data_IF_483628138162
#
_entry.id   IF_483628138162
#
_cell.length_a   1.000
_cell.length_b   1.000
_cell.length_c   1.000
_cell.angle_alpha   90.00
_cell.angle_beta   90.00
_cell.angle_gamma   90.00
#
_symmetry.space_group_name_H-M   'P 1'
#
loop_
_entity.id
_entity.type
_entity.pdbx_description
1 polymer ?
#
# COMPACT_ATOMS: atom_id res chain seq x y z
N UNK A 1 114.74 21.37 34.35
CA UNK A 1 114.81 22.98 34.35
C UNK A 1 114.00 23.42 33.84
N UNK A 2 113.63 24.68 34.09
CA UNK A 2 112.39 25.89 33.69
C UNK A 2 110.96 25.79 32.90
N UNK A 3 110.05 26.14 34.12
CA UNK A 3 108.80 26.80 34.37
C UNK A 3 108.78 27.40 33.02
N UNK A 4 107.41 28.01 32.37
CA UNK A 4 106.33 27.54 32.18
C UNK A 4 104.87 28.12 31.37
N UNK A 5 104.02 28.02 31.17
CA UNK A 5 103.00 28.90 30.97
C UNK A 5 101.32 28.16 31.10
N UNK A 6 100.70 28.21 32.67
CA UNK A 6 99.87 29.39 32.88
C UNK A 6 98.67 29.64 31.76
N UNK A 7 97.41 29.54 32.37
CA UNK A 7 96.43 29.13 33.35
C UNK A 7 95.87 28.20 33.41
N UNK A 8 94.69 27.80 34.37
CA UNK A 8 93.51 28.31 34.96
C UNK A 8 92.31 28.62 33.97
N UNK A 9 91.55 27.53 34.00
CA UNK A 9 90.49 27.36 35.48
C UNK A 9 89.52 26.32 35.11
N UNK A 10 89.32 25.43 35.85
CA UNK A 10 87.86 25.36 36.48
C UNK A 10 86.33 25.27 35.66
N UNK A 11 85.63 24.63 35.94
CA UNK A 11 85.07 23.16 36.79
C UNK A 11 83.84 23.10 36.68
N UNK A 12 83.55 21.48 36.13
CA UNK A 12 82.11 20.66 36.92
C UNK A 12 80.59 21.95 35.69
N UNK A 13 80.04 20.83 35.08
CA UNK A 13 79.51 19.15 35.29
C UNK A 13 78.18 18.90 34.78
N UNK A 14 77.99 17.59 34.67
CA UNK A 14 76.24 17.10 34.94
C UNK A 14 75.90 17.27 33.68
N UNK A 15 75.08 16.58 33.02
CA UNK A 15 74.75 16.19 31.64
C UNK A 15 73.08 16.65 31.53
N UNK A 16 72.41 17.01 30.19
CA UNK A 16 71.04 16.51 29.87
C UNK A 16 70.85 16.02 28.93
N UNK A 17 69.92 14.81 29.14
CA UNK A 17 69.05 14.02 27.95
C UNK A 17 69.10 14.82 26.75
N UNK A 18 69.46 14.71 25.16
CA UNK A 18 69.30 15.46 24.28
C UNK A 18 67.71 14.37 23.67
N UNK A 19 66.63 15.14 23.85
CA UNK A 19 65.01 14.60 23.63
C UNK A 19 64.90 14.47 22.10
N UNK A 20 64.49 13.27 21.49
CA UNK A 20 64.35 12.97 20.27
C UNK A 20 62.97 13.43 19.99
N UNK A 21 63.14 14.38 19.01
CA UNK A 21 61.94 14.99 18.40
C UNK A 21 61.02 13.96 17.63
N UNK A 22 59.93 13.29 18.17
CA UNK A 22 59.16 12.85 17.41
C UNK A 22 58.26 13.64 16.77
N UNK A 23 58.20 13.98 15.61
CA UNK A 23 57.35 14.35 14.60
C UNK A 23 55.81 14.00 14.69
N UNK A 24 55.35 14.33 15.75
CA UNK A 24 53.51 13.64 16.08
C UNK A 24 52.88 14.28 14.70
N UNK A 25 52.58 13.72 14.08
CA UNK A 25 51.53 14.22 12.75
C UNK A 25 50.25 13.63 13.36
N UNK A 26 49.27 15.00 13.76
CA UNK A 26 47.95 14.64 14.15
C UNK A 26 47.77 14.84 12.94
N UNK A 27 47.03 13.43 12.94
CA UNK A 27 46.02 13.02 11.71
C UNK A 27 44.47 13.60 12.45
N UNK A 28 43.80 14.45 12.30
CA UNK A 28 42.87 14.83 12.47
C UNK A 28 42.26 14.15 11.68
N UNK A 29 41.49 13.26 12.49
CA UNK A 29 40.58 11.93 12.02
C UNK A 29 39.56 13.19 12.17
N UNK A 30 38.45 13.79 11.03
CA UNK A 30 37.69 14.49 10.93
C UNK A 30 36.30 13.18 11.56
N UNK A 31 35.40 13.37 12.51
CA UNK A 31 34.85 12.71 13.36
C UNK A 31 33.57 13.13 12.95
N UNK A 32 33.33 13.39 11.47
CA UNK A 32 32.46 13.19 10.64
C UNK A 32 31.75 11.83 11.18
N UNK A 33 31.01 11.17 11.71
CA UNK A 33 30.75 10.34 12.22
C UNK A 33 29.20 10.46 10.70
N UNK A 34 29.12 9.96 9.34
CA UNK A 34 28.36 9.75 8.59
C UNK A 34 27.34 8.76 9.77
N UNK A 35 26.60 9.27 10.28
CA UNK A 35 25.04 8.50 10.51
C UNK A 35 25.09 8.33 8.65
N UNK A 36 25.13 6.84 8.76
CA UNK A 36 24.63 6.28 7.66
C UNK A 36 22.97 6.56 7.31
N UNK A 37 21.84 7.44 6.90
CA UNK A 37 20.56 7.52 6.94
C UNK A 37 20.81 6.52 5.94
N UNK A 38 20.19 5.53 7.43
CA UNK A 38 19.35 4.31 6.59
C UNK A 38 17.96 4.55 6.04
N UNK A 39 17.77 5.50 4.86
CA UNK A 39 16.27 5.41 4.43
C UNK A 39 16.01 4.54 4.93
N UNK A 40 14.71 4.28 6.15
CA UNK A 40 13.66 3.16 6.06
C UNK A 40 12.74 2.63 5.53
N UNK A 41 12.29 4.05 4.12
CA UNK A 41 11.73 3.77 3.18
C UNK A 41 12.38 3.01 2.43
N UNK A 42 12.49 1.66 1.94
CA UNK A 42 12.67 1.25 1.59
C UNK A 42 11.79 1.78 -0.22
N UNK A 43 11.91 1.05 -1.79
CA UNK A 43 10.87 0.79 -2.41
C UNK A 43 10.02 -0.11 -2.34
N UNK A 44 10.29 -1.26 -1.57
CA UNK A 44 9.23 -2.22 -1.46
C UNK A 44 8.11 -2.15 -0.63
N UNK A 45 8.44 -0.77 0.38
CA UNK A 45 6.83 -0.21 1.19
C UNK A 45 6.43 0.38 0.23
N UNK A 46 6.64 1.10 -0.58
CA UNK A 46 6.02 1.88 -1.23
C UNK A 46 5.12 0.75 -2.32
N UNK A 47 5.92 0.07 -3.16
CA UNK A 47 5.40 -1.17 -3.68
C UNK A 47 4.75 -2.32 -2.95
N UNK A 48 4.40 -2.53 -1.86
CA UNK A 48 3.39 -2.73 -1.15
C UNK A 48 2.21 -2.30 -0.91
N UNK A 49 2.10 -0.91 -0.59
CA UNK A 49 1.66 -0.16 -0.63
C UNK A 49 0.46 -0.02 -1.53
N UNK A 50 1.24 0.35 -2.65
CA UNK A 50 0.55 0.53 -4.62
C UNK A 50 -0.32 -0.67 -3.99
N UNK A 51 0.46 -1.81 -4.42
CA UNK A 51 -0.12 -3.23 -4.46
C UNK A 51 -1.89 -3.19 -3.51
N UNK A 52 -1.30 -3.11 -2.28
CA UNK A 52 -2.41 -3.16 -0.96
C UNK A 52 -3.75 -2.34 -1.88
N UNK A 53 -3.15 -1.16 -2.08
CA UNK A 53 -4.51 -0.61 -2.58
C UNK A 53 -5.25 -0.85 -3.88
N UNK A 54 -4.51 -1.55 -4.99
CA UNK A 54 -4.86 -2.46 -5.84
C UNK A 54 -5.68 -3.43 -5.83
N UNK A 55 -5.47 -4.10 -4.63
CA UNK A 55 -6.30 -5.51 -4.02
C UNK A 55 -7.61 -5.00 -3.84
N UNK A 56 -7.36 -4.07 -2.33
CA UNK A 56 -8.79 -3.65 -2.10
C UNK A 56 -9.87 -2.63 -2.90
N UNK A 57 -9.23 -2.09 -4.23
CA UNK A 57 -9.99 -1.36 -5.14
C UNK A 57 -10.63 -2.43 -5.66
N UNK A 58 -10.05 -3.43 -6.45
CA UNK A 58 -10.34 -4.70 -7.19
C UNK A 58 -11.48 -4.92 -6.41
N UNK A 59 -11.39 -5.98 -5.07
CA UNK A 59 -11.80 -6.53 -4.77
C UNK A 59 -13.42 -5.70 -4.15
N UNK A 60 -13.39 -4.74 -3.74
CA UNK A 60 -14.67 -4.06 -3.60
C UNK A 60 -15.28 -3.51 -5.06
N UNK A 61 -14.46 -3.30 -6.25
CA UNK A 61 -15.02 -3.53 -7.26
C UNK A 61 -15.94 -4.54 -7.55
N UNK A 62 -14.83 -5.80 -7.51
CA UNK A 62 -15.49 -7.38 -8.01
C UNK A 62 -16.94 -7.23 -7.10
N UNK A 63 -17.00 -7.10 -5.75
CA UNK A 63 -18.48 -7.15 -5.27
C UNK A 63 -19.22 -6.02 -6.07
N UNK A 64 -18.92 -4.85 -6.35
CA UNK A 64 -19.99 -4.25 -6.83
C UNK A 64 -20.53 -4.42 -7.81
N UNK A 65 -19.48 -4.91 -8.70
CA UNK A 65 -19.58 -5.11 -10.20
C UNK A 65 -21.10 -6.97 -10.09
N UNK A 66 -20.78 -7.47 -9.54
CA UNK A 66 -21.81 -8.45 -9.56
C UNK A 66 -22.99 -8.18 -8.73
N UNK A 67 -22.79 -7.35 -7.69
CA UNK A 67 -23.94 -6.75 -6.64
C UNK A 67 -25.15 -5.78 -8.07
N UNK A 68 -24.24 -5.11 -9.14
CA UNK A 68 -25.04 -4.13 -10.06
C UNK A 68 -25.69 -5.54 -11.12
N UNK A 69 -25.07 -6.39 -11.57
CA UNK A 69 -25.67 -7.57 -12.50
C UNK A 69 -26.85 -8.61 -11.70
N UNK A 70 -26.11 -8.85 -10.31
CA UNK A 70 -27.83 -9.40 -10.00
C UNK A 70 -28.65 -8.67 -9.65
N UNK A 71 -28.96 -7.21 -9.24
CA UNK A 71 -29.76 -6.43 -9.69
C UNK A 71 -30.51 -6.23 -11.13
N UNK A 72 -29.76 -6.71 -11.91
CA UNK A 72 -30.10 -6.55 -13.60
C UNK A 72 -30.77 -8.23 -13.66
N UNK A 73 -30.91 -8.84 -12.41
CA UNK A 73 -31.61 -10.28 -12.63
C UNK A 73 -30.67 -11.57 -13.15
N UNK A 74 -28.90 -11.37 -13.51
CA UNK A 74 -28.10 -12.13 -13.96
C UNK A 74 -27.84 -13.19 -12.81
N UNK A 75 -28.22 -14.04 -12.55
CA UNK A 75 -27.81 -15.41 -11.88
C UNK A 75 -26.39 -15.92 -12.39
N UNK A 76 -24.98 -16.13 -12.11
CA UNK A 76 -24.20 -17.33 -12.90
C UNK A 76 -24.59 -18.77 -12.45
N UNK A 77 -24.45 -19.20 -13.06
CA UNK A 77 -24.83 -20.86 -13.43
C UNK A 77 -23.84 -21.65 -11.54
N UNK A 78 -24.30 -23.07 -11.62
CA UNK A 78 -23.72 -23.53 -10.63
C UNK A 78 -21.92 -23.67 -11.21
N UNK A 79 -21.92 -24.04 -12.60
CA UNK A 79 -20.68 -24.55 -13.08
C UNK A 79 -19.83 -23.17 -13.32
N UNK A 80 -20.14 -21.56 -12.91
CA UNK A 80 -19.22 -20.39 -13.36
C UNK A 80 -18.26 -20.21 -12.09
N UNK A 81 -17.05 -19.58 -12.21
CA UNK A 81 -16.24 -19.26 -11.48
C UNK A 81 -15.88 -17.82 -11.55
N UNK A 82 -16.41 -16.82 -10.39
CA UNK A 82 -16.84 -17.89 -8.89
C UNK A 82 -18.12 -18.05 -9.21
N UNK A 83 -18.72 -18.58 -8.58
CA UNK A 83 -20.30 -19.29 -8.05
C UNK A 83 -21.07 -17.78 -7.63
N UNK A 84 -21.53 -17.08 -8.00
CA UNK A 84 -22.28 -16.25 -7.52
C UNK A 84 -23.65 -16.62 -6.64
N UNK A 85 -23.55 -16.79 -5.23
CA UNK A 85 -24.55 -17.09 -4.76
C UNK A 85 -25.29 -15.37 -4.20
N UNK A 86 -26.43 -15.72 -4.83
CA UNK A 86 -27.52 -13.72 -4.08
C UNK A 86 -28.75 -14.08 -3.26
N UNK A 87 -28.59 -13.92 -2.46
CA UNK A 87 -30.08 -13.93 -1.26
C UNK A 87 -30.65 -12.95 -1.59
N UNK A 88 -32.28 -13.04 -1.69
CA UNK A 88 -32.94 -11.83 -1.48
C UNK A 88 -34.12 -11.97 0.08
N UNK A 89 -34.59 -11.07 0.51
CA UNK A 89 -35.66 -11.33 1.48
C UNK A 89 -36.88 -11.12 0.42
N UNK A 90 -37.73 -11.50 0.29
CA UNK A 90 -39.16 -11.88 -0.42
C UNK A 90 -40.22 -10.60 -0.42
N UNK A 91 -39.68 -9.44 -0.41
CA UNK A 91 -40.21 -7.98 -0.38
C UNK A 91 -39.25 -7.63 -0.93
N UNK A 92 -38.17 -7.43 -1.34
CA UNK A 92 -37.19 -6.37 -1.91
C UNK A 92 -36.87 -6.85 -3.44
N UNK A 93 -36.49 -5.75 -3.96
CA UNK A 93 -36.05 -5.85 -5.58
C UNK A 93 -34.18 -6.50 -5.43
N UNK A 94 -34.13 -5.69 -4.40
CA UNK A 94 -32.47 -5.68 -4.11
C UNK A 94 -32.11 -6.92 -2.89
N UNK A 95 -30.75 -7.98 -3.46
CA UNK A 95 -30.56 -8.26 -2.98
C UNK A 95 -30.47 -8.30 -0.96
N UNK A 96 -29.96 -9.02 -0.10
CA UNK A 96 -30.11 -8.49 0.71
C UNK A 96 -28.37 -9.71 1.30
N UNK A 97 -27.92 -10.34 0.42
CA UNK A 97 -26.68 -10.65 0.33
C UNK A 97 -26.24 -11.51 -0.78
N UNK A 98 -24.80 -11.04 -1.16
CA UNK A 98 -24.18 -12.08 -2.27
C UNK A 98 -22.55 -12.83 -1.80
N UNK A 99 -22.43 -13.60 -2.03
CA UNK A 99 -21.32 -14.80 -1.77
C UNK A 99 -20.58 -15.00 -3.06
N UNK A 100 -19.38 -14.73 -3.85
CA UNK A 100 -18.57 -15.04 -4.67
C UNK A 100 -17.49 -15.99 -4.69
N UNK A 101 -18.25 -17.38 -4.16
CA UNK A 101 -17.77 -18.82 -3.79
C UNK A 101 -16.57 -18.71 -5.22
N UNK A 102 -15.35 -19.31 -5.19
CA UNK A 102 -14.16 -19.52 -5.76
C UNK A 102 -14.09 -20.87 -5.34
N UNK A 103 -14.56 -21.77 -4.59
CA UNK A 103 -14.31 -22.96 -4.16
C UNK A 103 -13.13 -22.70 -3.46
N UNK A 104 -12.56 -23.92 -3.12
CA UNK A 104 -11.37 -25.12 -2.47
C UNK A 104 -9.84 -24.63 -2.89
N UNK A 105 -10.20 -24.87 -4.05
CA UNK A 105 -8.93 -24.84 -4.99
C UNK A 105 -8.55 -23.26 -5.86
N UNK A 106 -7.55 -23.42 -6.40
CA UNK A 106 -7.02 -22.31 -7.00
C UNK A 106 -8.10 -22.32 -8.35
N UNK A 107 -9.01 -21.17 -8.60
CA UNK A 107 -9.69 -20.20 -9.70
C UNK A 107 -8.90 -19.27 -10.64
N UNK A 108 -8.58 -19.59 -11.89
CA UNK A 108 -8.01 -18.15 -12.92
C UNK A 108 -9.02 -17.40 -13.05
N UNK A 109 -8.74 -16.18 -12.85
CA UNK A 109 -9.42 -15.41 -13.50
C UNK A 109 -8.87 -14.80 -15.22
N UNK A 110 -10.21 -13.87 -15.10
CA UNK A 110 -9.35 -13.34 -16.95
C UNK A 110 -8.34 -12.60 -16.74
N UNK A 111 -7.94 -12.16 -15.63
CA UNK A 111 -6.03 -11.05 -15.29
C UNK A 111 -5.35 -12.24 -14.81
N UNK A 112 -5.28 -13.73 -15.12
CA UNK A 112 -4.67 -14.60 -14.46
C UNK A 112 -4.36 -14.41 -13.17
N UNK A 113 -5.13 -14.06 -12.27
CA UNK A 113 -5.08 -14.66 -10.83
C UNK A 113 -5.33 -15.48 -10.49
N UNK A 114 -5.20 -16.22 -9.36
CA UNK A 114 -5.40 -17.12 -8.56
C UNK A 114 -6.25 -17.04 -7.69
N UNK A 115 -7.54 -17.30 -7.63
CA UNK A 115 -8.83 -16.96 -6.15
C UNK A 115 -9.03 -18.29 -5.91
N UNK A 116 -9.40 -18.33 -5.00
CA UNK A 116 -9.64 -19.44 -3.94
C UNK A 116 -10.45 -19.05 -2.33
N UNK A 117 -11.57 -19.41 -2.17
CA UNK A 117 -12.48 -19.25 -0.61
C UNK A 117 -13.44 -18.33 -1.46
N UNK A 118 -14.02 -17.11 -0.07
CA UNK A 118 -15.32 -16.82 -0.67
C UNK A 118 -14.83 -15.35 -0.17
N UNK A 119 -15.51 -14.23 -0.52
CA UNK A 119 -16.04 -13.27 -0.49
C UNK A 119 -17.65 -13.05 0.00
N UNK A 120 -17.90 -12.77 0.97
CA UNK A 120 -19.22 -12.60 1.31
C UNK A 120 -19.46 -10.70 1.97
N UNK A 121 -20.74 -10.51 0.93
CA UNK A 121 -21.13 -8.92 1.06
C UNK A 121 -22.51 -9.26 1.69
N UNK A 122 -22.83 -8.59 2.69
CA UNK A 122 -24.29 -8.18 3.26
C UNK A 122 -24.62 -7.18 2.92
N UNK A 123 -26.25 -6.74 2.63
CA UNK A 123 -26.52 -5.23 1.80
C UNK A 123 -27.29 -4.98 2.38
N UNK A 124 -27.70 -4.00 2.84
CA UNK A 124 -29.21 -3.08 2.87
C UNK A 124 -29.15 -2.10 1.64
N UNK A 125 -30.36 -1.68 1.07
CA UNK A 125 -30.61 -0.71 0.16
C UNK A 125 -30.12 -1.10 -0.90
N UNK A 126 -29.84 0.10 -1.84
CA UNK A 126 -29.66 -0.08 -3.41
C UNK A 126 -28.42 0.54 -3.40
N UNK A 127 -27.20 -0.34 -4.47
CA UNK A 127 -25.45 0.44 -4.01
C UNK A 127 -25.84 1.18 -5.29
N UNK A 128 -26.27 1.79 -6.53
CA UNK A 128 -26.56 2.93 -6.66
C UNK A 128 -27.50 3.67 -6.75
N UNK A 129 -27.60 3.78 -5.22
CA UNK A 129 -29.11 4.63 -4.74
C UNK A 129 -28.02 5.34 -3.38
N UNK A 130 -28.80 7.01 -2.92
CA UNK A 130 -27.90 7.17 -1.58
C UNK A 130 -28.32 6.53 -0.26
N UNK A 131 -28.74 5.07 -0.38
CA UNK A 131 -28.94 4.78 1.14
C UNK A 131 -28.65 3.23 1.28
N UNK A 132 -27.40 2.88 0.08
CA UNK A 132 -26.58 1.39 -0.15
C UNK A 132 -25.81 1.57 1.79
N UNK A 133 -25.82 0.24 2.64
CA UNK A 133 -25.08 -0.26 3.13
C UNK A 133 -24.52 -1.57 2.72
N UNK A 134 -23.08 -2.18 2.81
CA UNK A 134 -22.59 -3.16 2.59
C UNK A 134 -21.46 -3.21 3.58
N UNK A 135 -21.52 -4.88 4.17
CA UNK A 135 -20.11 -5.35 4.92
C UNK A 135 -20.07 -6.91 4.02
N UNK A 136 -18.67 -6.62 4.08
CA UNK A 136 -17.69 -7.37 3.20
C UNK A 136 -16.72 -7.97 3.84
N UNK A 137 -16.93 -9.19 4.25
CA UNK A 137 -15.73 -10.07 4.88
C UNK A 137 -15.03 -11.44 3.93
N UNK A 138 -14.49 -12.31 4.66
CA UNK A 138 -13.77 -12.82 4.10
C UNK A 138 -13.76 -14.49 4.48
N UNK A 139 -14.22 -15.31 3.85
CA UNK A 139 -14.31 -16.55 4.33
C UNK A 139 -13.00 -17.61 3.59
N UNK A 140 -12.18 -17.66 4.14
CA UNK A 140 -10.58 -18.78 4.03
C UNK A 140 -10.17 -18.10 2.46
N UNK A 141 -10.39 -16.36 1.93
CA UNK A 141 -10.15 -15.80 0.73
C UNK A 141 -8.83 -15.96 0.40
N UNK A 142 -7.92 -15.79 -0.33
CA UNK A 142 -6.87 -16.20 -1.09
C UNK A 142 -6.84 -15.42 -2.41
N UNK A 143 -6.01 -14.32 -2.86
CA UNK A 143 -5.42 -14.28 -4.40
C UNK A 143 -4.03 -14.30 -4.39
N UNK A 144 -3.42 -14.96 -5.59
CA UNK A 144 -1.90 -15.44 -5.63
C UNK A 144 -1.38 -15.98 -4.20
N UNK A 145 -2.34 -16.56 -3.36
CA UNK A 145 -1.87 -17.13 -2.16
C UNK A 145 -1.78 -15.82 -1.15
N UNK A 146 -2.08 -14.50 -1.36
CA UNK A 146 -1.90 -14.09 -0.34
C UNK A 146 -3.42 -14.19 1.08
N UNK A 147 -3.89 -14.55 1.71
CA UNK A 147 -4.94 -14.84 2.92
C UNK A 147 -5.11 -13.19 2.78
N UNK A 148 -6.85 -13.13 2.40
CA UNK A 148 -7.03 -11.66 3.03
C UNK A 148 -8.42 -12.28 4.34
N UNK A 149 -8.07 -11.53 5.28
CA UNK A 149 -8.81 -11.58 6.39
C UNK A 149 -9.00 -10.06 7.08
N UNK A 150 -10.03 -10.08 7.78
CA UNK A 150 -10.42 -8.39 8.32
C UNK A 150 -12.04 -8.43 7.57
N UNK A 151 -12.55 -6.86 7.80
CA UNK A 151 -13.83 -6.28 6.84
C UNK A 151 -13.78 -5.37 6.59
N UNK A 152 -14.63 -5.19 5.60
CA UNK A 152 -14.78 -3.67 5.08
C UNK A 152 -16.38 -3.25 4.81
N UNK A 153 -16.44 -2.22 5.26
CA UNK A 153 -18.42 -1.81 5.58
C UNK A 153 -17.74 -0.29 4.31
N UNK A 154 -19.22 -0.29 3.43
CA UNK A 154 -19.21 0.59 2.21
C UNK A 154 -20.79 1.29 2.68
N UNK A 155 -20.46 2.24 3.16
CA UNK A 155 -21.73 3.05 2.97
C UNK A 155 -22.21 4.50 2.40
N UNK A 156 -23.16 4.35 1.54
CA UNK A 156 -23.34 5.38 1.05
C UNK A 156 -23.56 6.89 1.66
N UNK A 157 -23.27 8.21 1.16
CA UNK A 157 -23.37 9.39 1.68
C UNK A 157 -24.73 10.25 1.13
N UNK A 158 -24.68 9.27 -0.11
CA UNK A 158 -25.84 10.26 -1.26
C UNK A 158 -24.95 11.02 -2.33
N UNK A 159 -25.60 11.66 -2.81
CA UNK A 159 -24.81 12.64 -3.92
C UNK A 159 -24.19 13.79 -3.53
N UNK A 160 -23.38 13.98 -3.78
CA UNK A 160 -22.24 15.30 -3.27
C UNK A 160 -22.78 16.63 -3.85
N UNK A 161 -22.05 17.65 -3.80
CA UNK A 161 -22.55 19.27 -4.54
C UNK A 161 -21.79 19.27 -5.73
N UNK A 162 -21.82 17.82 -6.40
CA UNK A 162 -21.59 17.93 -7.60
C UNK A 162 -22.33 16.74 -8.74
N UNK A 163 -23.33 16.79 -7.70
CA UNK A 163 -24.46 15.67 -8.14
C UNK A 163 -23.69 13.88 -8.59
N UNK A 164 -22.69 13.65 -7.73
CA UNK A 164 -21.90 12.70 -7.81
C UNK A 164 -22.30 11.80 -6.25
N UNK A 165 -22.69 10.54 -6.77
CA UNK A 165 -22.71 9.71 -6.22
C UNK A 165 -21.44 8.64 -4.69
N UNK A 166 -21.36 9.28 -3.82
CA UNK A 166 -20.27 9.00 -2.90
C UNK A 166 -20.93 8.06 -1.91
N UNK A 167 -19.45 7.53 -1.59
CA UNK A 167 -19.67 6.24 -0.16
C UNK A 167 -18.27 6.73 0.42
N UNK A 168 -18.32 6.19 1.44
CA UNK A 168 -17.57 5.94 2.38
C UNK A 168 -17.05 4.41 2.83
N UNK A 169 -15.81 3.92 2.66
CA UNK A 169 -14.96 2.77 2.44
C UNK A 169 -14.31 2.66 3.99
N UNK A 170 -15.14 1.83 4.62
CA UNK A 170 -14.46 1.50 6.12
C UNK A 170 -13.41 -0.03 6.20
N UNK A 171 -12.17 0.48 5.78
CA UNK A 171 -11.23 -1.01 6.26
C UNK A 171 -11.42 -1.30 8.07
N UNK A 172 -11.56 -2.69 8.33
CA UNK A 172 -11.66 -2.91 9.23
C UNK A 172 -10.69 -3.91 9.70
N UNK A 173 -9.71 -3.69 10.34
CA UNK A 173 -8.43 -4.36 10.55
C UNK A 173 -8.28 -5.34 9.78
N UNK A 174 -8.10 -4.93 8.40
CA UNK A 174 -7.66 -5.93 7.03
C UNK A 174 -6.29 -6.73 7.46
N UNK A 175 -6.03 -7.79 7.14
CA UNK A 175 -4.94 -8.72 6.78
C UNK A 175 -4.64 -9.20 6.50
N UNK A 176 -3.52 -8.72 5.53
CA UNK A 176 -2.86 -9.84 4.21
C UNK A 176 -1.74 -10.92 4.77
N UNK A 177 -2.06 -12.05 4.29
CA UNK A 177 -0.97 -13.06 5.06
C UNK A 177 -0.48 -13.70 3.98
N UNK A 178 0.74 -13.89 3.82
CA UNK A 178 1.66 -14.53 3.00
C UNK A 178 2.05 -16.04 3.38
N UNK A 179 2.20 -17.04 2.41
CA UNK A 179 2.76 -18.24 2.40
C UNK A 179 3.91 -18.74 3.49
N UNK A 180 4.68 -17.50 3.33
CA UNK A 180 5.70 -17.64 4.33
C UNK A 180 5.83 -17.33 5.60
N UNK A 181 4.50 -16.83 6.25
CA UNK A 181 4.18 -16.40 7.49
C UNK A 181 4.16 -14.76 7.65
N UNK A 182 4.73 -13.98 6.32
CA UNK A 182 4.50 -12.64 6.43
C UNK A 182 3.29 -11.96 6.75
N UNK A 183 2.68 -10.65 7.66
CA UNK A 183 1.46 -10.46 7.29
C UNK A 183 1.77 -8.66 7.31
N UNK A 184 0.63 -7.97 6.25
CA UNK A 184 0.57 -6.77 5.84
C UNK A 184 -1.07 -6.48 6.29
N UNK A 185 -1.08 -5.34 7.20
CA UNK A 185 -2.30 -5.16 7.86
C UNK A 185 -2.31 -3.19 7.56
N UNK A 186 -3.94 -3.14 6.99
CA UNK A 186 -4.42 -2.04 7.13
C UNK A 186 -5.92 -1.83 7.66
N UNK A 187 -6.13 -0.67 8.09
CA UNK A 187 -7.35 0.02 8.78
C UNK A 187 -7.17 1.51 8.14
N UNK A 188 -8.29 2.07 7.99
CA UNK A 188 -8.62 3.27 7.40
C UNK A 188 -9.78 3.69 7.02
N UNK A 189 -9.89 4.94 6.47
CA UNK A 189 -11.32 5.45 5.74
C UNK A 189 -10.61 6.19 4.63
N UNK A 190 -11.67 6.01 3.78
CA UNK A 190 -11.67 6.67 2.80
C UNK A 190 -13.35 6.71 1.59
N UNK A 191 -13.13 8.12 1.12
CA UNK A 191 -14.39 8.30 0.25
C UNK A 191 -14.12 8.29 -1.06
N UNK A 192 -15.14 7.69 -1.70
CA UNK A 192 -14.88 7.74 -3.22
C UNK A 192 -16.04 7.73 -4.23
N UNK A 193 -16.11 8.57 -5.01
CA UNK A 193 -16.85 9.12 -5.96
C UNK A 193 -17.08 8.93 -7.06
N UNK A 194 -18.57 8.40 -7.58
CA UNK A 194 -19.08 7.63 -9.07
C UNK A 194 -18.81 9.26 -9.80
N UNK A 195 -17.65 9.38 -10.82
CA UNK A 195 -17.54 10.34 -11.33
C UNK A 195 -17.53 10.59 -13.11
N UNK A 196 -18.02 8.88 -13.14
CA UNK A 196 -17.73 8.75 -15.07
C UNK A 196 -19.18 7.17 -14.93
N UNK A 197 -19.89 7.54 -15.34
CA UNK A 197 -20.77 6.14 -15.68
C UNK A 197 -21.97 5.60 -15.06
N UNK A 198 -22.16 7.08 -13.75
CA UNK A 198 -23.65 6.73 -13.25
C UNK A 198 -25.26 6.25 -13.94
N UNK A 199 -25.06 7.01 -15.48
CA UNK A 199 -26.05 7.18 -15.79
C UNK A 199 -26.28 6.26 -17.15
N UNK A 200 -25.21 5.34 -17.19
CA UNK A 200 -24.97 3.92 -18.04
C UNK A 200 -24.90 2.67 -16.95
N UNK A 201 -25.59 2.27 -16.41
CA UNK A 201 -25.89 1.09 -15.07
C UNK A 201 -25.65 -0.22 -15.97
N UNK A 202 -25.64 -0.23 -17.10
CA UNK A 202 -26.22 -1.52 -17.60
C UNK A 202 -23.92 -1.65 -18.59
N UNK A 203 -23.82 -0.75 -18.01
CA UNK A 203 -21.86 -0.68 -18.71
C UNK A 203 -21.13 -0.39 -17.82
N UNK A 204 -21.04 -1.18 -16.79
CA UNK A 204 -19.94 -0.62 -15.83
C UNK A 204 -18.42 -0.51 -15.83
N UNK A 205 -18.07 -0.85 -17.21
CA UNK A 205 -17.05 -0.77 -17.55
C UNK A 205 -16.41 0.83 -18.33
N UNK A 206 -17.52 1.71 -18.26
CA UNK A 206 -17.06 2.56 -18.47
C UNK A 206 -17.17 3.75 -17.23
N UNK A 207 -17.23 3.12 -16.10
CA UNK A 207 -17.44 3.46 -14.45
C UNK A 207 -15.69 4.20 -14.31
N UNK A 208 -15.87 5.27 -14.23
CA UNK A 208 -14.62 5.92 -13.17
C UNK A 208 -14.68 6.54 -11.67
N UNK A 209 -14.27 6.43 -10.72
CA UNK A 209 -13.77 6.56 -9.70
C UNK A 209 -12.84 7.95 -8.80
N UNK A 210 -13.35 8.13 -8.04
CA UNK A 210 -11.96 9.28 -7.36
C UNK A 210 -12.39 8.76 -6.03
N UNK A 211 -10.99 8.32 -5.46
CA UNK A 211 -11.12 7.89 -4.38
C UNK A 211 -9.91 9.05 -3.26
N UNK A 212 -10.49 9.09 -2.53
CA UNK A 212 -9.38 10.24 -1.43
C UNK A 212 -9.72 9.69 0.28
N UNK A 213 -9.22 9.97 1.46
CA UNK A 213 -9.03 9.41 2.42
C UNK A 213 -7.27 9.11 3.13
N UNK A 214 -7.25 8.27 3.82
CA UNK A 214 -6.26 7.70 4.56
C UNK A 214 -6.37 6.61 5.39
N UNK A 215 -5.13 6.19 5.90
CA UNK A 215 -5.29 5.01 6.82
C UNK A 215 -3.77 4.53 7.10
N UNK A 216 -3.48 3.54 8.20
CA UNK A 216 -2.59 3.17 8.75
C UNK A 216 -2.45 1.47 8.90
N UNK A 217 -1.50 0.92 8.98
CA UNK A 217 -1.26 -0.25 9.60
C UNK A 217 0.17 -0.81 10.44
N UNK A 218 0.43 -1.98 10.00
CA UNK A 218 1.64 -2.59 9.86
C UNK A 218 2.56 -3.35 8.04
N UNK A 219 3.82 -3.37 8.38
CA UNK A 219 3.75 -3.29 7.08
C UNK A 219 3.84 -4.79 6.66
N UNK A 220 5.16 -5.47 5.58
CA UNK A 220 5.63 -6.65 6.01
C UNK A 220 6.89 -6.79 6.55
N UNK A 221 7.46 -5.82 6.91
CA UNK A 221 8.62 -5.90 7.38
C UNK A 221 8.46 -5.77 9.15
N UNK A 222 7.09 -5.75 9.43
CA UNK A 222 6.57 -5.61 10.60
C UNK A 222 6.86 -3.56 11.37
N UNK A 223 6.91 -2.78 10.42
CA UNK A 223 6.96 -1.50 10.59
C UNK A 223 5.83 -0.67 10.59
N UNK A 224 5.40 0.25 11.27
CA UNK A 224 4.31 1.05 11.08
C UNK A 224 4.08 2.27 10.31
N UNK A 225 2.96 2.05 9.25
CA UNK A 225 2.98 3.32 8.71
C UNK A 225 1.64 3.61 8.83
N UNK A 226 1.56 5.24 8.03
CA UNK A 226 0.57 5.53 7.69
C UNK A 226 0.72 6.69 6.73
N UNK A 227 -0.81 6.50 5.71
CA UNK A 227 -0.96 6.93 4.24
C UNK A 227 -2.07 8.45 4.45
N UNK A 228 -1.88 9.05 3.69
CA UNK A 228 -3.21 9.83 3.38
C UNK A 228 -3.17 10.41 1.70
N UNK A 229 -4.00 10.01 0.78
CA UNK A 229 -4.42 9.73 -0.63
C UNK A 229 -3.88 11.42 -0.97
N UNK A 230 -3.27 12.56 -0.74
CA UNK A 230 -2.79 13.57 -1.26
C UNK A 230 -3.12 13.77 -2.10
N UNK A 231 -3.55 13.71 -3.60
CA UNK A 231 -3.96 13.63 -4.28
C UNK A 231 -5.33 12.44 -4.74
N UNK A 232 -6.63 12.75 -5.00
CA UNK A 232 -7.32 11.66 -5.32
C UNK A 232 -6.92 10.41 -6.10
N UNK A 233 -7.10 9.21 -5.95
CA UNK A 233 -6.87 8.22 -6.61
C UNK A 233 -7.88 8.20 -7.60
N UNK A 234 -7.70 8.09 -9.62
CA UNK A 234 -8.52 7.71 -10.16
C UNK A 234 -8.80 6.72 -10.68
N UNK A 235 -9.38 5.63 -10.35
CA UNK A 235 -9.92 4.22 -10.53
C UNK A 235 -10.98 4.27 -11.69
N UNK A 236 -10.31 3.24 -12.54
CA UNK A 236 -11.71 2.74 -13.65
C UNK A 236 -11.74 1.19 -13.71
N UNK A 237 -13.18 1.11 -13.56
CA UNK A 237 -13.44 -0.41 -14.08
C UNK A 237 -13.29 -1.14 -14.96
N UNK A 238 -12.61 -0.28 -15.78
CA UNK A 238 -11.95 -1.29 -17.42
C UNK A 238 -10.20 -1.49 -16.85
N UNK A 239 -9.67 -0.77 -15.99
CA UNK A 239 -8.29 -1.29 -15.44
C UNK A 239 -8.45 -1.87 -14.30
N UNK A 240 -7.56 -2.88 -14.30
CA UNK A 240 -6.64 -3.52 -13.00
C UNK A 240 -5.94 -2.02 -12.20
N UNK A 241 -5.26 -1.77 -12.27
CA UNK A 241 -4.45 -0.83 -11.94
C UNK A 241 -5.11 0.84 -11.48
N UNK A 242 -4.72 1.59 -10.27
CA UNK A 242 -5.13 2.82 -10.35
C UNK A 242 -4.64 3.21 -11.26
N UNK A 243 -5.27 4.40 -11.84
CA UNK A 243 -4.61 4.81 -12.84
C UNK A 243 -3.58 6.67 -12.88
N UNK A 244 -4.12 6.84 -12.00
CA UNK A 244 -3.40 8.31 -11.30
C UNK A 244 -3.86 8.07 -9.92
N UNK A 245 -3.27 9.71 -9.48
CA UNK A 245 -2.98 10.24 -8.00
C UNK A 245 -1.45 9.60 -6.98
N UNK A 246 -1.69 10.38 -6.09
CA UNK A 246 -0.66 10.59 -4.81
C UNK A 246 -1.08 10.42 -3.71
N UNK A 247 -0.11 9.84 -2.86
CA UNK A 247 0.22 9.16 -1.77
C UNK A 247 1.04 9.87 -1.13
N UNK A 248 0.92 10.92 0.33
CA UNK A 248 2.04 10.88 1.31
C UNK A 248 1.66 9.32 1.98
N UNK A 249 3.17 8.90 2.18
CA UNK A 249 3.20 7.92 2.86
C UNK A 249 4.54 8.07 4.50
N UNK A 250 4.15 7.84 4.71
CA UNK A 250 4.79 7.72 6.30
C UNK A 250 5.61 6.41 6.91
N UNK A 251 6.60 5.82 6.89
CA UNK A 251 6.51 4.22 7.61
C UNK A 251 7.71 4.75 8.53
N UNK A 252 7.44 4.47 9.83
CA UNK A 252 8.08 4.88 11.60
C UNK A 252 8.29 6.52 11.04
N UNK A 253 9.49 6.85 11.21
CA UNK A 253 9.85 8.49 11.31
C UNK A 253 10.05 9.14 9.28
N UNK A 254 10.21 7.79 8.41
CA UNK A 254 10.36 8.83 7.36
C UNK A 254 9.16 9.23 6.89
N UNK A 255 8.71 9.71 5.44
CA UNK A 255 7.83 10.14 4.62
C UNK A 255 8.66 10.41 3.37
N UNK A 256 7.66 10.06 2.47
CA UNK A 256 7.91 10.42 1.31
C UNK A 256 6.41 10.65 0.23
N UNK A 257 6.67 11.32 -0.80
CA UNK A 257 5.43 11.06 -1.62
C UNK A 257 5.44 10.04 -2.59
N UNK A 258 4.53 8.99 -2.89
CA UNK A 258 4.52 8.44 -4.34
C UNK A 258 3.30 8.81 -5.23
N UNK A 259 3.41 8.23 -6.75
CA UNK A 259 2.33 8.81 -7.83
C UNK A 259 2.01 7.12 -8.86
N UNK A 260 0.94 6.87 -8.66
CA UNK A 260 0.80 5.92 -9.69
C UNK A 260 0.32 5.97 -11.20
N UNK A 261 1.38 7.21 -11.51
CA UNK A 261 1.80 7.54 -12.99
C UNK A 261 0.74 8.48 -13.70
N UNK A 262 0.35 8.47 -15.02
CA UNK A 262 -0.14 9.59 -15.82
C UNK A 262 -1.40 8.73 -16.35
N UNK A 263 -2.41 7.39 -15.89
CA UNK A 263 -3.25 7.19 -16.43
C UNK A 263 -2.98 5.86 -17.83
N UNK A 264 -2.08 5.50 -17.59
CA UNK A 264 -1.35 4.61 -18.75
C UNK A 264 -2.27 2.69 -18.16
N UNK A 265 -2.70 2.82 -17.25
CA UNK A 265 -3.20 1.45 -17.00
C UNK A 265 -2.46 0.16 -16.90
N UNK A 266 -1.37 0.41 -16.09
CA UNK A 266 -0.30 -0.32 -15.75
C UNK A 266 0.49 0.21 -14.48
N UNK A 267 1.15 -1.22 -13.94
CA UNK A 267 1.38 -1.34 -12.45
C UNK A 267 2.47 -0.85 -12.16
N UNK A 268 3.01 1.02 -12.80
CA UNK A 268 4.43 1.60 -12.38
C UNK A 268 3.77 2.91 -11.87
N UNK A 269 4.87 3.25 -10.78
CA UNK A 269 4.86 4.57 -10.36
C UNK A 269 6.22 5.27 -10.34
N UNK A 270 5.79 6.64 -9.65
CA UNK A 270 7.45 7.22 -9.31
C UNK A 270 6.79 7.54 -8.04
N UNK A 271 8.19 8.11 -7.27
CA UNK A 271 8.38 8.52 -5.85
C UNK A 271 9.26 9.43 -6.05
N UNK A 272 9.30 10.37 -5.10
CA UNK A 272 10.73 11.21 -5.14
C UNK A 272 11.27 11.17 -3.71
N UNK A 273 12.77 11.31 -3.62
CA UNK A 273 13.88 11.09 -2.86
C UNK A 273 14.99 11.85 -2.93
N UNK A 274 14.98 12.96 -1.71
CA UNK A 274 16.56 13.35 -2.25
C UNK A 274 16.32 14.56 -3.17
N UNK A 275 15.35 15.05 -3.72
CA UNK A 275 15.01 15.58 -4.94
C UNK A 275 15.33 14.58 -6.59
N UNK A 276 15.31 13.52 -6.27
CA UNK A 276 15.82 12.78 -7.27
C UNK A 276 14.30 11.69 -7.81
N UNK A 277 13.51 11.86 -8.61
CA UNK A 277 12.44 10.92 -8.93
C UNK A 277 12.92 9.40 -9.32
N UNK A 278 12.25 8.51 -8.45
CA UNK A 278 12.59 7.26 -8.73
C UNK A 278 11.03 6.45 -9.48
N UNK A 279 11.40 5.50 -9.99
CA UNK A 279 10.39 4.60 -10.57
C UNK A 279 10.32 3.45 -9.91
N UNK A 280 9.57 2.52 -9.52
CA UNK A 280 8.90 1.25 -9.30
C UNK A 280 7.84 0.82 -9.48
N UNK A 281 7.71 -0.56 -9.87
CA UNK A 281 6.56 -1.83 -10.49
C UNK A 281 6.60 -2.33 -9.11
N UNK A 282 5.32 -1.96 -8.88
CA UNK A 282 4.90 -2.85 -7.71
C UNK A 282 3.91 -4.11 -8.57
N UNK A 283 4.32 -5.20 -7.17
CA UNK A 283 4.03 -7.00 -7.57
C UNK A 283 2.58 -6.92 -8.18
N UNK A 284 1.86 -8.14 -8.61
CA UNK A 284 1.00 -8.70 -8.90
C UNK A 284 0.95 -9.28 -8.10
N UNK A 285 -0.34 -8.85 -6.73
CA UNK A 285 -0.89 -9.62 -5.48
C UNK A 285 0.01 -10.23 -4.72
N UNK A 286 1.42 -10.00 -4.65
CA UNK A 286 2.53 -11.00 -4.21
C UNK A 286 3.89 -10.07 -3.30
N UNK A 287 4.14 -10.24 -1.87
CA UNK A 287 4.79 -9.50 -1.45
C UNK A 287 6.14 -10.20 -2.31
N UNK A 288 7.09 -9.11 -2.59
CA UNK A 288 8.55 -9.51 -3.03
C UNK A 288 9.40 -10.20 -2.36
N UNK A 289 9.69 -10.28 -1.05
CA UNK A 289 10.73 -11.21 -0.82
C UNK A 289 9.95 -12.54 -0.10
N UNK A 290 10.16 -13.07 -1.02
CA UNK A 290 9.39 -14.83 -1.29
C UNK A 290 10.85 -15.27 -1.86
N UNK A 291 12.00 -15.14 -1.14
CA UNK A 291 13.26 -15.53 -0.70
C UNK A 291 13.86 -16.13 0.27
#
# INVERSE_FOLDING_TARGET
MLHPKKGEDMSVGKGLCCIVGVLLVLVACDDSKQELDVQIINPVNIEENAMINCILEDVVNEVEFNLMAAGEGMNTKGDSVPQVKISRQEAQASPSSIILDYGTGNQKDYLGREKRGKICNEISGRYDTGTCKQEIHFEDFYINDLKINGSIEVQSTGFNDNDQLSFTINYQDIVFESTNGKTYTISGSKTKEWVVGYDTPSNPWDDQFLVSGSGSGIDSEERAYHFELSTPLLISQSCEFILSGEVAFTVENDSCTYNFGDGLCDNKGSYEVNGSRKNFEFGRYTFRYNY
#
